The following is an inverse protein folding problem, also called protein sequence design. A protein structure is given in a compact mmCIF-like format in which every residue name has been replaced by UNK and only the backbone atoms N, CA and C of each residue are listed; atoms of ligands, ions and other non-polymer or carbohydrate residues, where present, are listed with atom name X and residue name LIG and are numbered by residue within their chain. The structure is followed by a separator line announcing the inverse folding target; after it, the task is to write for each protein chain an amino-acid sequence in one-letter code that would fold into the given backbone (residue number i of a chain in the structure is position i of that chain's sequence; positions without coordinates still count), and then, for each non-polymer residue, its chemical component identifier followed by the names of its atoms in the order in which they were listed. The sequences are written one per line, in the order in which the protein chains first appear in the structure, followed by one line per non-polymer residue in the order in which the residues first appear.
data_IF_184613406887
#
_entry.id   IF_184613406887
#
_cell.length_a   1.000
_cell.length_b   1.000
_cell.length_c   1.000
_cell.angle_alpha   90.00
_cell.angle_beta   90.00
_cell.angle_gamma   90.00
#
_symmetry.space_group_name_H-M   'P 1'
#
loop_
_entity.id
_entity.type
_entity.pdbx_description
1 polymer ?
#
# COMPACT_ATOMS: atom_id res chain seq x y z
N UNK A 1 23.96 8.89 -32.23
CA UNK A 1 22.92 9.40 -31.02
C UNK A 1 22.78 8.59 -30.12
N UNK A 2 23.33 8.00 -29.45
CA UNK A 2 23.19 6.85 -28.05
C UNK A 2 21.80 7.89 -27.19
N UNK A 3 20.80 7.14 -27.91
CA UNK A 3 19.58 7.84 -26.41
C UNK A 3 19.94 6.56 -25.71
N UNK A 4 20.90 7.23 -24.26
CA UNK A 4 20.65 5.67 -23.15
C UNK A 4 18.72 6.14 -22.56
N UNK A 5 18.45 5.10 -23.09
CA UNK A 5 16.90 4.80 -22.13
C UNK A 5 18.02 4.25 -21.32
N UNK A 6 18.24 4.88 -19.70
CA UNK A 6 18.29 4.73 -18.25
C UNK A 6 16.90 4.37 -17.63
N UNK A 7 17.42 2.46 -18.00
CA UNK A 7 16.15 1.86 -16.98
C UNK A 7 16.54 1.79 -15.70
N UNK A 8 15.88 3.30 -14.87
CA UNK A 8 16.61 3.10 -13.61
C UNK A 8 15.12 2.08 -12.91
N UNK A 9 15.64 1.30 -12.34
CA UNK A 9 15.02 0.11 -11.97
C UNK A 9 14.30 -0.30 -10.21
N UNK A 10 14.34 1.72 -10.12
CA UNK A 10 13.84 2.55 -8.73
C UNK A 10 12.90 2.49 -8.95
N UNK A 11 11.83 2.14 -9.77
CA UNK A 11 10.19 2.85 -9.47
C UNK A 11 9.39 2.29 -8.62
N UNK A 12 10.09 1.11 -7.76
CA UNK A 12 9.30 0.46 -6.76
C UNK A 12 9.30 0.57 -5.31
N UNK A 13 10.15 1.52 -4.82
CA UNK A 13 10.00 1.68 -3.65
C UNK A 13 9.45 2.90 -3.65
N UNK A 14 9.64 4.22 -4.81
CA UNK A 14 9.37 5.36 -4.39
C UNK A 14 7.57 5.56 -4.58
N UNK A 15 7.09 4.35 -5.62
CA UNK A 15 5.74 4.11 -5.88
C UNK A 15 4.81 3.90 -4.42
N UNK A 16 5.56 2.87 -3.39
CA UNK A 16 5.14 2.64 -2.33
C UNK A 16 5.04 4.14 -1.43
N UNK A 17 6.02 4.50 -1.42
CA UNK A 17 6.50 6.08 -0.56
C UNK A 17 5.02 6.95 -0.68
N UNK A 18 4.69 6.79 -1.89
CA UNK A 18 3.55 7.69 -2.67
C UNK A 18 2.34 7.78 -1.92
N UNK A 19 2.17 5.75 -2.51
CA UNK A 19 0.72 5.26 -1.61
C UNK A 19 0.52 5.22 -0.93
N UNK A 20 1.38 5.33 0.29
CA UNK A 20 1.94 5.39 1.69
C UNK A 20 1.11 7.09 2.01
N UNK A 21 1.65 8.01 1.63
CA UNK A 21 1.68 9.57 1.74
C UNK A 21 0.25 9.90 1.25
N UNK A 22 -0.63 9.14 0.37
CA UNK A 22 -1.83 9.11 -0.30
C UNK A 22 -2.80 8.70 0.89
N UNK A 23 -2.69 7.17 1.22
CA UNK A 23 -3.15 6.60 2.42
C UNK A 23 -3.10 7.58 3.33
N UNK A 24 -1.90 7.87 3.82
CA UNK A 24 -2.07 8.39 5.20
C UNK A 24 -3.34 9.69 5.33
N UNK A 25 -3.27 10.65 4.12
CA UNK A 25 -3.66 11.51 3.94
C UNK A 25 -5.19 11.74 4.39
N UNK A 26 -5.55 10.39 3.56
CA UNK A 26 -6.83 10.42 3.01
C UNK A 26 -7.80 9.37 3.99
N UNK A 27 -7.23 8.36 4.51
CA UNK A 27 -7.06 6.77 5.00
C UNK A 27 -7.67 6.09 4.38
N UNK A 28 -7.32 6.32 3.30
CA UNK A 28 -7.24 5.36 1.81
C UNK A 28 -6.76 5.84 0.50
N UNK A 29 -6.36 4.82 -0.19
CA UNK A 29 -6.39 5.25 -1.76
C UNK A 29 -6.96 5.71 -2.67
N UNK A 30 -7.24 7.20 -3.05
CA UNK A 30 -8.52 7.32 -3.78
C UNK A 30 -8.14 7.25 -5.08
N UNK A 31 -8.84 6.84 -5.94
CA UNK A 31 -9.08 7.31 -7.56
C UNK A 31 -7.84 8.46 -8.32
N UNK A 32 -8.27 9.48 -7.87
CA UNK A 32 -7.17 10.68 -8.31
C UNK A 32 -6.10 10.24 -7.76
N UNK A 33 -5.33 9.26 -6.76
CA UNK A 33 -4.06 9.18 -6.38
C UNK A 33 -3.51 8.25 -7.43
N UNK A 34 -4.33 6.79 -8.00
CA UNK A 34 -3.84 6.36 -8.68
C UNK A 34 -3.99 7.16 -10.16
N UNK A 35 -4.66 8.30 -10.65
CA UNK A 35 -4.29 8.44 -11.63
C UNK A 35 -2.84 9.32 -11.64
N UNK A 36 -2.92 10.10 -10.24
CA UNK A 36 -1.66 10.83 -9.85
C UNK A 36 -0.30 9.99 -10.12
N UNK A 37 -0.41 8.89 -9.58
CA UNK A 37 0.70 7.83 -9.77
C UNK A 37 0.96 7.36 -10.83
N UNK A 38 0.02 6.36 -11.90
CA UNK A 38 -0.05 6.28 -12.97
C UNK A 38 0.65 7.24 -14.04
N UNK A 39 0.42 8.75 -13.46
CA UNK A 39 1.22 9.96 -14.77
C UNK A 39 2.73 10.23 -14.17
N UNK A 40 2.72 10.03 -12.67
CA UNK A 40 4.47 10.51 -12.37
C UNK A 40 5.27 9.59 -12.45
N UNK A 41 4.75 8.02 -12.37
CA UNK A 41 5.47 7.22 -12.57
C UNK A 41 5.47 5.90 -14.56
N UNK A 42 4.62 6.93 -14.90
CA UNK A 42 4.56 6.36 -16.43
C UNK A 42 4.04 4.88 -16.60
N UNK A 43 3.20 4.78 -15.54
CA UNK A 43 2.43 2.98 -15.28
C UNK A 43 0.91 3.36 -16.02
N UNK A 44 0.56 2.21 -16.32
CA UNK A 44 -0.76 1.93 -16.36
C UNK A 44 -1.45 2.05 -15.34
N UNK A 45 -2.91 2.60 -14.99
CA UNK A 45 -3.51 2.84 -13.85
C UNK A 45 -3.33 1.32 -13.62
N UNK A 46 -3.79 0.59 -14.03
CA UNK A 46 -3.75 -1.27 -14.04
C UNK A 46 -2.50 -1.99 -13.18
N UNK A 47 -1.23 -1.59 -13.88
CA UNK A 47 -0.22 -1.65 -12.87
C UNK A 47 0.12 -1.15 -11.82
N UNK A 48 -0.69 -0.17 -11.42
CA UNK A 48 -0.72 1.03 -9.98
C UNK A 48 -1.49 -0.05 -9.35
N UNK A 49 -2.86 -0.29 -9.61
CA UNK A 49 -3.76 -1.01 -8.87
C UNK A 49 -3.74 -2.42 -8.41
N UNK A 50 -2.83 -3.21 -9.35
CA UNK A 50 -2.25 -4.20 -9.52
C UNK A 50 -0.76 -3.98 -8.18
N UNK A 51 -0.40 -2.79 -7.64
CA UNK A 51 0.39 -2.87 -6.60
C UNK A 51 -0.11 -2.65 -5.21
N UNK A 52 -1.13 -1.45 -5.33
CA UNK A 52 -2.18 -1.56 -4.11
C UNK A 52 -3.20 -2.47 -3.98
N UNK A 53 -3.51 -3.36 -4.90
CA UNK A 53 -4.30 -4.73 -4.43
C UNK A 53 -3.25 -6.27 -4.21
N UNK A 54 -1.89 -6.04 -4.67
CA UNK A 54 -1.24 -6.95 -4.09
C UNK A 54 -0.80 -6.55 -2.61
N UNK A 55 -0.16 -5.28 -1.91
CA UNK A 55 0.31 -4.93 -0.60
C UNK A 55 -1.35 -4.69 0.47
N UNK A 56 -1.58 -5.83 1.20
CA UNK A 56 -2.67 -5.80 2.04
C UNK A 56 -2.87 -4.56 2.56
N UNK A 57 -1.30 -3.56 3.29
CA UNK A 57 -1.32 -2.27 3.99
C UNK A 57 -2.05 -1.66 3.04
N UNK A 58 -2.84 -1.29 1.70
CA UNK A 58 -3.46 -0.58 1.08
C UNK A 58 -4.77 -0.71 1.21
N UNK A 59 -5.53 0.26 1.38
CA UNK A 59 -7.14 0.43 1.43
C UNK A 59 -7.24 1.25 0.31
N UNK A 60 -8.40 0.34 -0.56
CA UNK A 60 -9.00 1.41 -1.82
C UNK A 60 -10.49 1.82 -1.08
N UNK A 61 -10.89 1.86 0.34
CA UNK A 61 -12.14 2.02 0.86
C UNK A 61 -11.55 2.81 2.30
N UNK A 62 -12.55 4.08 2.67
CA UNK A 62 -12.17 4.41 3.81
C UNK A 62 -12.00 3.27 5.19
N UNK A 63 -11.03 3.62 5.82
CA UNK A 63 -10.78 2.56 7.07
C UNK A 63 -10.96 3.34 8.00
N UNK A 64 -10.64 2.66 9.53
CA UNK A 64 -10.98 3.61 10.77
C UNK A 64 -10.03 4.67 10.95
N UNK A 65 -10.14 5.35 11.52
CA UNK A 65 -8.86 6.64 12.22
C UNK A 65 -7.50 5.41 12.42
N UNK A 66 -7.76 4.67 13.45
CA UNK A 66 -6.50 3.71 13.57
C UNK A 66 -7.05 2.03 13.15
N UNK A 67 -6.38 1.63 12.67
CA UNK A 67 -5.76 0.45 11.95
C UNK A 67 -5.30 -0.41 12.77
N UNK A 68 -5.59 -1.35 13.67
CA UNK A 68 -4.59 -2.62 14.58
C UNK A 68 -4.67 -3.75 14.36
N UNK A 69 -3.30 -3.93 13.64
CA UNK A 69 -2.97 -5.41 12.74
C UNK A 69 -2.62 -5.99 13.94
N UNK A 70 -3.41 -7.34 14.13
CA UNK A 70 -3.31 -8.52 15.09
C UNK A 70 -2.22 -9.53 14.74
N UNK A 71 -1.51 -9.53 15.23
CA UNK A 71 -0.48 -10.74 14.55
C UNK A 71 -0.88 -11.80 14.67
N UNK A 72 -1.45 -12.81 13.71
CA UNK A 72 -2.23 -14.62 13.80
C UNK A 72 -1.32 -15.47 13.44
N UNK A 73 0.21 -15.02 13.98
CA UNK A 73 0.89 -16.21 13.52
C UNK A 73 0.41 -17.46 14.73
N UNK A 74 0.95 -18.83 14.01
CA UNK A 74 1.05 -20.26 15.12
C UNK A 74 1.81 -19.67 16.78
N UNK A 75 2.37 -19.20 16.68
CA UNK A 75 3.45 -18.54 18.12
C UNK A 75 2.10 -17.64 18.63
N UNK A 76 1.41 -16.62 18.13
CA UNK A 76 0.34 -15.84 18.66
C UNK A 76 -0.67 -16.75 19.00
N UNK A 77 -0.90 -17.39 18.47
CA UNK A 77 -2.13 -18.50 18.70
C UNK A 77 -1.95 -18.99 20.01
N UNK A 78 -0.45 -19.58 20.28
CA UNK A 78 -0.70 -20.32 21.23
C UNK A 78 -0.18 -19.49 22.91
N UNK A 79 0.32 -18.19 22.56
CA UNK A 79 0.40 -17.36 23.30
C UNK A 79 -0.39 -16.27 23.80
N UNK A 80 -1.73 -16.80 23.23
CA UNK A 80 -3.03 -16.19 23.36
C UNK A 80 -3.36 -15.45 23.20
N UNK A 81 -3.38 -15.21 21.80
CA UNK A 81 -3.94 -13.85 20.73
C UNK A 81 -5.37 -13.91 21.24
N UNK A 82 -5.98 -14.84 21.05
CA UNK A 82 -7.58 -14.52 21.74
C UNK A 82 -7.94 -13.77 22.69
N UNK A 83 -7.26 -13.81 23.94
CA UNK A 83 -7.19 -13.02 25.21
C UNK A 83 -6.74 -11.70 24.83
N UNK A 84 -5.97 -11.53 23.49
CA UNK A 84 -5.42 -9.87 22.86
C UNK A 84 -6.71 -9.60 22.18
N UNK A 85 -7.40 -10.34 21.62
CA UNK A 85 -8.34 -10.12 20.38
C UNK A 85 -9.74 -9.66 21.23
N UNK A 86 -9.82 -9.92 22.46
CA UNK A 86 -11.32 -10.05 23.59
C UNK A 86 -10.63 -8.49 23.92
N UNK A 87 -9.85 -8.41 24.05
CA UNK A 87 -9.64 -6.59 24.68
C UNK A 87 -9.76 -5.43 23.95
N UNK A 88 -10.22 -5.83 22.64
CA UNK A 88 -10.33 -4.61 21.63
C UNK A 88 -11.59 -4.87 21.11
#
# INVERSE_FOLDING_TARGET
MVVEASNDQRAHPELLNHLWEYQNRHGYIRDEDVETCSSLFGMSKVEVEGVISFYHFFHRRPAGQFIIYLNNSIVSEFKGFQRVREAF
#
